data_IF_156123665685
#
_entry.id   IF_156123665685
#
_cell.length_a   1.000
_cell.length_b   1.000
_cell.length_c   1.000
_cell.angle_alpha   90.00
_cell.angle_beta   90.00
_cell.angle_gamma   90.00
#
_symmetry.space_group_name_H-M   'P 1'
#
loop_
_entity.id
_entity.type
_entity.pdbx_description
1 polymer ?
#
# COMPACT_ATOMS: atom_id res chain seq x y z
N UNK A 1 36.76 12.68 93.26
CA UNK A 1 36.21 13.62 94.47
C UNK A 1 36.33 15.16 94.32
N UNK A 2 35.22 15.94 94.67
CA UNK A 2 34.60 16.60 94.57
C UNK A 2 35.88 17.76 93.61
N UNK A 3 35.48 18.75 92.64
CA UNK A 3 34.07 20.29 93.26
C UNK A 3 35.36 20.94 94.02
N UNK A 4 35.60 22.71 93.33
CA UNK A 4 35.04 23.29 92.92
C UNK A 4 35.81 24.99 92.32
N UNK A 5 35.50 25.58 91.47
CA UNK A 5 35.39 26.84 91.40
C UNK A 5 37.01 27.73 91.42
N UNK A 6 36.79 28.91 90.79
CA UNK A 6 36.23 30.11 89.82
C UNK A 6 37.23 30.24 89.47
N UNK A 7 36.72 31.85 88.38
CA UNK A 7 36.55 33.04 88.13
C UNK A 7 37.75 33.91 87.26
N UNK A 8 37.72 34.34 85.84
CA UNK A 8 38.29 35.56 85.76
C UNK A 8 38.60 34.97 84.01
N UNK A 9 38.28 35.86 83.19
CA UNK A 9 37.80 37.31 82.84
C UNK A 9 37.73 37.15 81.29
N UNK A 10 37.13 38.08 81.04
CA UNK A 10 36.06 37.72 79.48
C UNK A 10 37.02 39.00 78.79
N UNK A 11 37.53 38.63 77.59
CA UNK A 11 38.19 39.40 76.53
C UNK A 11 37.61 39.39 75.18
N UNK A 12 36.59 39.82 74.74
CA UNK A 12 36.06 39.70 73.48
C UNK A 12 36.86 40.47 72.22
N UNK A 13 37.13 39.88 70.72
CA UNK A 13 37.97 39.92 70.46
C UNK A 13 36.89 40.22 68.93
N UNK A 14 36.24 40.85 68.85
CA UNK A 14 35.13 41.60 67.54
C UNK A 14 36.31 41.90 66.13
N UNK A 15 36.33 40.61 65.26
CA UNK A 15 37.07 40.65 64.15
C UNK A 15 36.35 41.04 62.86
N UNK A 16 36.45 42.37 62.57
CA UNK A 16 35.86 42.97 61.42
C UNK A 16 35.91 41.94 59.71
N UNK A 17 34.98 41.32 59.44
CA UNK A 17 35.77 41.04 57.96
C UNK A 17 35.12 41.64 56.91
N UNK A 18 35.58 42.82 56.55
CA UNK A 18 35.03 43.61 54.93
C UNK A 18 35.66 43.44 53.59
N UNK A 19 34.48 42.46 53.06
CA UNK A 19 34.16 42.91 51.68
C UNK A 19 35.62 41.91 51.10
N UNK A 20 35.31 40.37 50.19
CA UNK A 20 35.25 40.70 48.88
C UNK A 20 34.85 39.34 48.44
N UNK A 21 32.86 39.94 47.97
CA UNK A 21 32.60 38.35 47.73
C UNK A 21 33.07 38.86 45.54
N UNK A 22 33.39 38.16 45.30
CA UNK A 22 34.15 37.06 44.08
C UNK A 22 33.30 36.43 43.29
N UNK A 23 31.66 36.45 42.68
CA UNK A 23 31.01 35.63 42.37
C UNK A 23 31.65 34.89 41.37
N UNK A 24 31.69 33.76 41.00
CA UNK A 24 32.21 32.85 39.88
C UNK A 24 31.29 32.38 39.16
N UNK A 25 30.45 33.20 38.32
CA UNK A 25 29.62 32.94 37.20
C UNK A 25 29.93 31.79 36.90
N UNK A 26 29.69 30.48 37.11
CA UNK A 26 29.44 29.03 36.74
C UNK A 26 27.68 29.57 36.15
N UNK A 27 27.45 29.63 34.74
CA UNK A 27 26.18 29.48 34.29
C UNK A 27 25.76 27.51 33.79
N UNK A 28 25.53 26.86 34.69
CA UNK A 28 25.56 25.37 35.15
C UNK A 28 23.92 26.24 34.74
N UNK A 29 22.82 26.21 33.36
CA UNK A 29 21.63 26.28 33.35
C UNK A 29 20.57 24.96 33.82
N UNK A 30 20.03 25.34 34.83
CA UNK A 30 18.77 24.03 35.45
C UNK A 30 18.17 23.82 33.96
N UNK A 31 17.71 22.61 33.94
CA UNK A 31 16.52 21.92 33.47
C UNK A 31 15.72 23.25 33.27
N UNK A 32 15.57 23.58 32.19
CA UNK A 32 14.22 24.45 32.07
C UNK A 32 12.94 24.00 32.42
N UNK A 33 12.15 23.85 33.85
CA UNK A 33 11.09 23.09 34.37
C UNK A 33 10.25 24.00 34.16
N UNK A 34 9.95 23.81 32.97
CA UNK A 34 8.25 24.49 32.23
C UNK A 34 7.68 23.62 32.51
N UNK A 35 6.20 24.12 33.18
CA UNK A 35 5.37 22.72 33.76
C UNK A 35 4.89 22.09 32.56
N UNK A 36 4.38 21.02 32.49
CA UNK A 36 3.86 20.20 31.52
C UNK A 36 2.75 21.28 31.04
N UNK A 37 2.88 21.66 29.60
CA UNK A 37 1.45 21.87 28.83
C UNK A 37 0.67 20.87 29.01
N UNK A 38 -0.67 21.54 29.09
CA UNK A 38 -2.03 20.46 29.41
C UNK A 38 -1.97 20.00 28.38
N UNK A 39 -1.31 18.42 28.04
CA UNK A 39 -1.55 17.61 26.39
C UNK A 39 -0.19 17.29 26.35
N UNK A 40 0.85 17.49 27.28
CA UNK A 40 2.22 17.03 27.21
C UNK A 40 2.55 16.06 28.18
N UNK A 41 3.04 15.21 27.75
CA UNK A 41 3.42 14.09 29.30
C UNK A 41 5.15 13.65 29.04
N UNK A 42 5.73 14.53 29.82
CA UNK A 42 7.16 14.21 29.77
C UNK A 42 7.55 12.62 30.52
N UNK A 43 8.39 12.23 29.59
CA UNK A 43 9.06 10.89 30.19
C UNK A 43 10.62 10.74 29.99
N UNK A 44 10.76 9.95 30.57
CA UNK A 44 12.53 9.39 30.66
C UNK A 44 12.30 9.05 29.38
N UNK A 45 14.25 8.68 28.91
CA UNK A 45 13.89 7.81 28.03
C UNK A 45 14.26 6.32 28.62
N UNK A 46 14.28 5.96 29.89
CA UNK A 46 14.26 4.63 30.38
C UNK A 46 12.28 4.04 30.42
N UNK A 47 11.60 5.18 30.87
CA UNK A 47 10.23 4.69 30.32
C UNK A 47 9.98 4.88 29.09
N UNK A 48 10.56 5.79 27.83
CA UNK A 48 10.00 5.72 26.33
C UNK A 48 10.91 4.04 26.26
N UNK A 49 11.74 3.65 26.45
CA UNK A 49 12.27 2.53 25.91
C UNK A 49 10.79 1.27 26.67
N UNK A 50 10.85 1.45 27.68
CA UNK A 50 9.47 0.36 28.44
C UNK A 50 8.42 0.69 27.62
N UNK A 51 7.89 1.79 27.18
CA UNK A 51 6.87 1.83 26.26
C UNK A 51 7.33 0.78 25.34
N UNK A 52 8.29 1.33 23.92
CA UNK A 52 8.72 1.18 22.86
C UNK A 52 9.60 -0.64 23.00
N UNK A 53 9.26 -1.33 23.84
CA UNK A 53 9.48 -2.48 24.16
C UNK A 53 8.56 -3.48 24.47
N UNK A 54 7.50 -2.83 24.54
CA UNK A 54 6.21 -3.77 25.18
C UNK A 54 5.04 -3.08 24.53
N UNK A 55 3.93 -4.00 23.34
CA UNK A 55 2.89 -4.38 22.79
C UNK A 55 1.92 -4.07 23.67
N UNK A 56 1.67 -4.71 24.96
CA UNK A 56 1.00 -5.04 25.41
C UNK A 56 0.05 -3.68 25.82
N UNK A 57 0.53 -2.49 25.56
CA UNK A 57 0.14 -1.20 26.06
C UNK A 57 -0.34 -0.39 24.87
N UNK A 58 -0.46 -1.46 23.67
CA UNK A 58 -0.53 -0.90 22.32
C UNK A 58 0.37 -0.59 21.65
N UNK A 59 0.98 0.16 20.49
CA UNK A 59 1.83 0.52 19.43
C UNK A 59 2.33 1.54 19.76
N UNK A 60 3.35 2.15 20.21
CA UNK A 60 3.59 3.93 20.33
C UNK A 60 4.90 3.58 19.15
N UNK A 61 4.29 5.59 18.64
CA UNK A 61 5.39 5.84 17.40
C UNK A 61 6.38 6.77 18.09
N UNK A 62 7.31 6.32 18.16
CA UNK A 62 8.50 7.29 18.14
C UNK A 62 9.04 8.48 16.87
N UNK A 63 8.85 9.76 17.34
CA UNK A 63 9.09 10.63 16.09
C UNK A 63 9.96 11.79 16.18
N UNK A 64 11.37 11.69 15.46
CA UNK A 64 12.28 12.27 15.63
C UNK A 64 12.01 13.50 14.70
N UNK A 65 11.82 14.85 15.67
CA UNK A 65 11.74 16.06 14.93
C UNK A 65 13.18 16.68 14.70
N UNK A 66 13.83 16.02 14.58
CA UNK A 66 15.43 16.80 14.17
C UNK A 66 15.60 17.19 12.84
N UNK A 67 16.30 17.92 12.37
CA UNK A 67 16.53 18.00 10.78
C UNK A 67 16.78 16.51 10.11
N UNK A 68 16.80 16.46 8.88
CA UNK A 68 17.28 15.51 8.00
C UNK A 68 19.05 14.76 8.13
N UNK A 69 19.21 15.82 8.25
CA UNK A 69 20.50 15.64 8.36
C UNK A 69 21.60 15.04 9.73
N UNK A 70 20.26 14.93 11.01
CA UNK A 70 20.95 14.71 12.14
C UNK A 70 20.46 13.36 11.97
N UNK A 71 19.19 12.96 11.19
CA UNK A 71 18.37 11.65 11.28
C UNK A 71 19.29 10.59 10.67
N UNK A 72 20.09 11.25 9.66
CA UNK A 72 20.41 10.20 8.17
C UNK A 72 22.32 9.90 9.23
N UNK A 73 22.17 10.85 9.95
CA UNK A 73 23.84 10.65 10.56
C UNK A 73 23.18 9.91 11.76
N UNK A 74 22.22 9.57 12.68
CA UNK A 74 22.18 8.84 13.97
C UNK A 74 20.98 8.95 14.23
N UNK A 75 20.35 7.89 14.32
CA UNK A 75 18.50 7.65 15.39
C UNK A 75 18.57 6.78 16.40
N UNK A 76 17.52 6.81 17.16
CA UNK A 76 17.22 5.67 17.98
C UNK A 76 16.65 4.21 17.33
N UNK A 77 17.22 3.12 18.22
CA UNK A 77 17.02 1.97 17.58
C UNK A 77 15.87 1.41 18.35
N UNK A 78 15.09 0.80 17.90
CA UNK A 78 13.48 0.11 18.70
C UNK A 78 13.07 -0.91 18.27
N UNK A 79 12.71 -2.17 19.41
CA UNK A 79 12.35 -2.92 18.20
C UNK A 79 10.83 -2.95 17.57
N UNK A 80 10.62 -3.72 16.29
CA UNK A 80 9.75 -3.89 15.46
C UNK A 80 8.64 -4.19 16.53
N UNK A 81 7.08 -3.71 16.16
CA UNK A 81 6.69 -2.32 15.09
C UNK A 81 6.70 -1.33 15.51
N UNK A 82 7.64 -1.19 16.50
CA UNK A 82 7.85 0.33 17.72
C UNK A 82 8.72 1.06 17.23
N UNK A 83 9.12 1.65 15.64
CA UNK A 83 9.79 1.73 14.92
C UNK A 83 10.34 3.44 15.00
N UNK A 84 11.00 4.09 14.61
CA UNK A 84 11.16 5.72 14.67
C UNK A 84 10.91 5.88 12.78
N UNK A 85 10.06 7.05 13.64
CA UNK A 85 10.06 7.96 11.99
C UNK A 85 10.29 9.50 11.79
N UNK A 86 10.62 10.21 10.83
CA UNK A 86 11.37 11.18 10.80
C UNK A 86 10.09 12.43 10.34
N UNK A 87 9.43 13.33 11.45
CA UNK A 87 9.31 15.16 10.71
C UNK A 87 9.59 15.94 11.51
N UNK A 88 10.11 16.49 10.38
CA UNK A 88 11.76 17.75 10.89
C UNK A 88 10.22 19.11 11.96
N UNK A 89 10.89 19.41 13.00
CA UNK A 89 10.20 20.38 13.24
C UNK A 89 9.72 21.46 12.75
N UNK A 90 10.49 21.97 11.95
CA UNK A 90 10.82 23.37 11.28
C UNK A 90 9.66 23.38 9.95
N UNK A 91 9.38 22.07 9.30
CA UNK A 91 8.46 21.43 8.49
C UNK A 91 6.94 21.66 9.14
N UNK A 92 6.83 21.42 9.95
CA UNK A 92 6.24 21.16 11.10
C UNK A 92 5.33 22.62 11.26
N UNK A 93 6.16 23.28 11.53
CA UNK A 93 5.88 24.94 12.04
C UNK A 93 5.70 25.97 10.74
N UNK A 94 6.12 25.51 9.78
CA UNK A 94 6.40 26.31 8.47
C UNK A 94 5.35 26.34 7.56
N UNK A 95 4.69 24.91 7.05
CA UNK A 95 3.86 24.21 6.23
C UNK A 95 2.98 23.37 6.66
N UNK A 96 1.90 24.14 7.15
CA UNK A 96 0.23 23.46 7.09
C UNK A 96 -0.03 22.81 6.68
N UNK A 97 0.36 22.29 5.31
CA UNK A 97 -0.26 21.10 4.80
C UNK A 97 0.75 20.15 5.23
N UNK A 98 1.77 19.73 5.45
CA UNK A 98 2.91 18.87 6.36
C UNK A 98 2.03 18.40 7.81
N UNK A 99 1.99 19.44 8.48
CA UNK A 99 1.39 19.60 9.86
C UNK A 99 0.40 19.00 9.59
N UNK A 100 -0.91 19.23 8.66
CA UNK A 100 -2.34 18.49 8.38
C UNK A 100 -2.02 16.85 8.41
N UNK A 101 -1.26 16.86 7.36
CA UNK A 101 -0.98 15.16 6.95
C UNK A 101 0.09 14.78 8.33
N UNK A 102 0.23 15.37 9.12
CA UNK A 102 1.04 14.67 10.18
C UNK A 102 -0.38 14.68 11.29
N UNK A 103 -0.96 15.45 11.37
CA UNK A 103 -2.01 15.50 12.23
C UNK A 103 -2.99 14.23 11.60
N UNK A 104 -3.23 14.08 10.52
CA UNK A 104 -3.94 13.00 10.17
C UNK A 104 -3.53 11.60 9.57
N UNK A 105 -1.99 11.60 9.86
CA UNK A 105 -1.52 10.15 9.71
C UNK A 105 -1.42 9.56 11.41
N UNK A 106 -1.30 10.62 12.25
CA UNK A 106 -1.11 9.91 13.79
C UNK A 106 -2.41 9.95 14.38
N UNK A 107 -3.25 10.33 13.84
CA UNK A 107 -4.94 10.55 14.86
C UNK A 107 -4.96 9.15 15.54
N UNK A 108 -5.64 9.61 16.70
CA UNK A 108 -5.95 8.35 17.87
C UNK A 108 -4.66 8.09 18.28
N UNK A 109 -3.20 7.90 17.84
CA UNK A 109 -2.30 7.52 18.32
C UNK A 109 -1.64 8.06 19.20
N UNK A 110 -0.33 7.02 19.87
CA UNK A 110 0.25 7.26 21.02
C UNK A 110 1.80 7.72 20.43
N UNK A 111 2.18 9.33 20.72
CA UNK A 111 3.38 9.27 19.88
C UNK A 111 4.80 9.60 20.89
N UNK A 112 5.77 9.26 20.58
CA UNK A 112 7.03 9.49 21.69
C UNK A 112 7.87 10.39 21.06
N UNK A 113 7.86 11.99 21.27
CA UNK A 113 8.52 13.40 20.66
C UNK A 113 10.24 12.98 20.72
N UNK A 114 10.79 12.98 20.34
CA UNK A 114 12.21 13.61 20.86
C UNK A 114 12.86 13.92 19.36
N UNK A 115 14.33 15.03 20.23
CA UNK A 115 14.96 15.49 19.71
C UNK A 115 16.41 15.19 19.85
N UNK A 116 17.30 16.31 19.32
CA UNK A 116 18.72 16.00 20.27
C UNK A 116 18.88 15.91 21.76
N UNK A 117 18.22 17.00 22.20
CA UNK A 117 18.80 17.13 23.80
C UNK A 117 17.39 17.47 24.46
N UNK A 118 15.95 17.18 23.94
CA UNK A 118 14.89 17.26 24.60
C UNK A 118 14.03 18.64 24.36
N UNK A 119 14.51 19.95 23.62
CA UNK A 119 13.81 21.25 23.40
C UNK A 119 13.25 21.33 22.61
N UNK A 120 13.64 20.93 21.39
CA UNK A 120 12.66 20.75 19.68
C UNK A 120 11.75 19.96 19.97
N UNK A 121 11.54 19.09 20.80
CA UNK A 121 10.36 18.01 21.60
C UNK A 121 9.88 19.00 21.98
N UNK A 122 9.72 19.53 22.77
CA UNK A 122 8.66 19.97 23.90
C UNK A 122 8.11 21.31 22.87
N UNK A 123 8.76 21.95 21.61
CA UNK A 123 8.53 22.54 21.19
C UNK A 123 7.08 22.27 20.19
N UNK A 124 7.59 20.90 19.55
CA UNK A 124 6.59 20.34 18.50
C UNK A 124 5.32 19.41 19.13
N UNK A 125 5.56 19.11 20.80
CA UNK A 125 4.17 19.05 20.84
C UNK A 125 3.53 19.99 21.69
N UNK A 126 3.93 20.79 22.05
CA UNK A 126 3.30 22.29 22.22
C UNK A 126 2.43 22.58 20.76
N UNK A 127 3.00 22.79 19.87
CA UNK A 127 2.53 22.84 18.38
C UNK A 127 1.32 21.96 17.94
N UNK A 128 1.54 20.87 18.34
CA UNK A 128 0.80 19.36 18.02
C UNK A 128 -0.58 19.92 18.92
N UNK A 129 -0.59 19.81 20.20
CA UNK A 129 -1.43 20.32 21.17
C UNK A 129 -2.11 21.31 20.76
N UNK A 130 -1.49 22.48 20.41
CA UNK A 130 -2.30 24.01 19.80
C UNK A 130 -2.84 23.94 18.82
N UNK A 131 -2.63 22.71 18.13
CA UNK A 131 -2.94 22.48 16.51
C UNK A 131 -4.03 21.36 16.95
N UNK A 132 -4.64 21.01 17.62
CA UNK A 132 -5.71 19.73 18.60
C UNK A 132 -5.32 18.59 18.19
N UNK A 133 -4.22 18.24 18.21
CA UNK A 133 -3.90 16.84 17.89
C UNK A 133 -4.99 16.02 18.64
N UNK A 134 -5.87 15.09 18.16
CA UNK A 134 -6.44 13.81 18.84
C UNK A 134 -5.39 12.68 18.76
N UNK A 135 -5.17 12.42 19.90
CA UNK A 135 -4.00 10.77 21.26
C UNK A 135 -3.35 11.72 21.90
N UNK A 136 -2.38 10.68 22.06
CA UNK A 136 -1.28 10.33 23.35
C UNK A 136 -0.11 11.27 23.12
N UNK A 137 0.20 12.45 23.86
CA UNK A 137 2.09 12.87 23.16
C UNK A 137 2.67 12.65 24.43
N UNK A 138 4.18 12.14 23.89
CA UNK A 138 4.75 11.93 25.12
C UNK A 138 5.78 12.57 24.52
N UNK A 139 6.52 13.72 25.76
CA UNK A 139 8.16 14.37 25.42
C UNK A 139 8.91 13.58 26.03
N UNK A 140 9.82 12.96 25.35
CA UNK A 140 11.22 11.94 25.67
C UNK A 140 12.19 13.30 26.51
N UNK A 141 12.03 13.83 27.65
CA UNK A 141 13.20 14.14 28.14
C UNK A 141 14.93 14.26 28.13
N UNK A 142 15.46 15.41 27.44
CA UNK A 142 16.98 14.65 27.20
C UNK A 142 17.68 14.23 25.92
N UNK A 143 16.24 13.68 25.07
CA UNK A 143 16.19 13.82 23.74
C UNK A 143 17.26 12.30 23.37
N UNK A 144 18.38 12.36 22.37
CA UNK A 144 18.93 10.81 21.67
C UNK A 144 19.81 11.45 22.69
N UNK A 145 21.01 12.37 23.25
CA UNK A 145 21.69 12.35 24.39
C UNK A 145 22.06 11.53 25.45
N UNK A 146 20.46 11.78 26.20
CA UNK A 146 20.43 11.27 27.47
C UNK A 146 20.23 9.94 26.75
N UNK A 147 19.65 9.62 25.90
CA UNK A 147 19.46 7.69 25.11
C UNK A 147 20.48 7.38 25.07
N UNK A 148 21.37 8.13 24.40
CA UNK A 148 22.36 7.26 24.30
C UNK A 148 23.71 7.35 25.81
N UNK A 149 23.36 8.47 26.40
CA UNK A 149 24.00 8.07 27.99
C UNK A 149 23.27 7.01 28.93
N UNK A 150 22.17 6.89 28.57
CA UNK A 150 21.68 5.64 29.52
C UNK A 150 22.13 4.19 28.53
N UNK A 151 22.70 3.80 27.36
CA UNK A 151 23.45 2.98 26.78
C UNK A 151 22.04 2.74 26.07
N UNK A 152 21.29 3.03 25.37
CA UNK A 152 20.25 2.66 24.76
C UNK A 152 20.33 2.44 22.86
N UNK A 153 19.44 1.56 22.54
CA UNK A 153 20.72 1.04 20.94
C UNK A 153 20.03 2.48 20.12
N UNK A 154 20.89 2.90 19.03
CA UNK A 154 21.19 3.38 17.91
C UNK A 154 21.30 3.62 16.73
N UNK A 155 21.08 3.68 15.65
CA UNK A 155 21.11 3.28 14.79
C UNK A 155 21.88 4.23 13.86
N UNK A 156 23.15 4.53 13.35
CA UNK A 156 24.69 5.14 13.04
C UNK A 156 24.81 5.19 11.17
N UNK A 157 24.30 6.21 10.62
CA UNK A 157 24.12 6.22 9.24
C UNK A 157 23.01 5.82 8.60
N UNK A 158 23.38 5.45 7.16
CA UNK A 158 22.21 5.16 6.60
C UNK A 158 23.02 4.72 4.79
N UNK A 159 23.24 2.94 4.70
CA UNK A 159 23.35 2.42 3.43
C UNK A 159 22.01 2.32 2.96
N UNK A 160 21.96 2.37 1.22
CA UNK A 160 21.03 2.18 1.02
C UNK A 160 20.36 0.91 1.05
N UNK A 161 18.87 0.56 0.82
CA UNK A 161 18.74 -1.16 0.56
C UNK A 161 19.47 -2.05 -0.72
N UNK A 162 19.82 -3.13 -0.37
CA UNK A 162 19.96 -4.26 -1.51
C UNK A 162 19.12 -4.17 -2.49
N UNK A 163 19.17 -4.51 -4.05
CA UNK A 163 18.62 -4.50 -5.21
C UNK A 163 17.84 -5.73 -4.46
N UNK A 164 16.16 -5.81 -4.83
CA UNK A 164 15.88 -7.25 -4.95
C UNK A 164 15.60 -7.99 -5.70
N UNK A 165 15.56 -9.46 -5.22
CA UNK A 165 15.43 -10.56 -6.66
C UNK A 165 14.05 -10.65 -7.04
N UNK A 166 14.22 -10.59 -8.28
CA UNK A 166 12.35 -10.65 -9.54
C UNK A 166 11.19 -11.10 -8.27
N UNK A 167 10.37 -10.73 -8.05
CA UNK A 167 9.08 -10.98 -7.46
C UNK A 167 8.75 -12.36 -8.18
N UNK A 168 8.15 -13.39 -7.14
CA UNK A 168 7.96 -14.90 -7.46
C UNK A 168 6.79 -14.89 -7.32
N UNK A 169 5.89 -15.44 -8.53
CA UNK A 169 4.46 -15.61 -8.98
C UNK A 169 4.00 -16.15 -9.99
N UNK A 170 2.75 -16.34 -10.19
CA UNK A 170 1.76 -16.57 -11.39
C UNK A 170 2.50 -15.68 -12.72
N UNK A 171 2.99 -16.10 -13.91
CA UNK A 171 3.42 -15.45 -14.99
C UNK A 171 2.44 -15.78 -16.22
N UNK A 172 1.19 -16.48 -15.41
CA UNK A 172 -0.42 -16.33 -16.12
C UNK A 172 -1.07 -15.84 -15.24
N UNK A 173 -1.97 -14.95 -16.23
CA UNK A 173 -3.85 -14.75 -15.61
C UNK A 173 -4.88 -14.77 -16.52
N UNK A 174 -5.64 -13.87 -16.17
CA UNK A 174 -6.82 -13.49 -17.06
C UNK A 174 -7.36 -12.01 -16.67
N UNK A 175 -7.88 -11.26 -16.95
CA UNK A 175 -8.24 -9.62 -16.73
C UNK A 175 -8.82 -9.96 -15.18
N UNK A 176 -8.62 -9.01 -14.55
CA UNK A 176 -9.86 -9.10 -13.30
C UNK A 176 -9.57 -9.81 -12.34
N UNK A 177 -8.11 -11.09 -12.53
CA UNK A 177 -8.29 -12.28 -11.42
C UNK A 177 -7.06 -11.74 -10.23
N UNK A 178 -7.15 -11.25 -9.18
CA UNK A 178 -6.47 -10.70 -8.33
C UNK A 178 -5.36 -12.28 -8.00
N UNK A 179 -4.27 -11.80 -8.72
CA UNK A 179 -2.75 -12.64 -8.76
C UNK A 179 -2.24 -12.22 -7.34
N UNK A 180 -1.09 -13.13 -6.29
CA UNK A 180 -0.34 -12.84 -5.45
C UNK A 180 1.29 -13.45 -5.40
N UNK A 181 2.12 -11.99 -5.32
CA UNK A 181 3.16 -12.51 -5.52
C UNK A 181 4.13 -11.90 -4.44
N UNK A 182 4.73 -12.60 -4.60
CA UNK A 182 5.51 -12.82 -3.50
C UNK A 182 7.09 -12.03 -3.79
N UNK A 183 7.86 -10.89 -2.58
CA UNK A 183 9.16 -10.90 -2.58
C UNK A 183 9.78 -10.90 -1.24
N UNK A 184 11.12 -10.55 -1.50
CA UNK A 184 11.65 -10.05 0.09
C UNK A 184 13.29 -9.49 -0.16
N UNK A 185 13.02 -8.82 0.74
CA UNK A 185 14.49 -7.56 0.21
C UNK A 185 14.98 -7.33 1.66
N UNK A 186 16.16 -6.54 1.33
CA UNK A 186 17.24 -6.29 3.15
C UNK A 186 18.01 -5.30 2.76
N UNK A 187 18.38 -5.03 3.85
CA UNK A 187 18.72 -3.57 4.18
C UNK A 187 20.14 -3.84 4.95
N UNK A 188 21.13 -2.91 4.29
CA UNK A 188 23.14 -3.88 5.11
C UNK A 188 22.54 -3.05 6.37
N UNK A 189 22.31 -2.01 6.83
CA UNK A 189 21.89 -1.26 8.27
C UNK A 189 20.98 -2.20 9.12
N UNK A 190 20.20 -3.53 8.77
CA UNK A 190 19.23 -4.37 9.21
C UNK A 190 18.45 -3.45 9.54
N UNK A 191 17.70 -1.89 8.55
CA UNK A 191 16.71 -1.07 8.89
C UNK A 191 15.45 -1.90 8.25
N UNK A 192 14.20 -1.87 8.81
CA UNK A 192 12.93 -2.25 8.43
C UNK A 192 12.61 -1.29 6.89
N UNK A 193 12.03 -2.12 6.12
CA UNK A 193 11.81 -1.57 4.70
C UNK A 193 10.52 -1.71 4.46
N UNK A 194 10.40 -0.77 3.06
CA UNK A 194 8.77 -1.71 2.41
C UNK A 194 9.08 -1.64 1.16
N UNK A 195 8.25 -2.30 0.63
CA UNK A 195 8.24 -2.42 -0.63
C UNK A 195 7.54 -1.74 -1.76
N UNK A 196 8.11 -0.88 -3.51
CA UNK A 196 7.18 -0.67 -4.05
C UNK A 196 7.24 -0.85 -5.41
N UNK A 197 6.53 -1.53 -5.74
CA UNK A 197 6.03 -2.20 -7.07
C UNK A 197 5.53 -1.56 -7.97
N UNK A 198 6.16 -1.65 -8.99
CA UNK A 198 5.55 -1.41 -10.54
C UNK A 198 5.47 -2.87 -11.21
N UNK A 199 4.10 -2.60 -11.39
CA UNK A 199 2.50 -3.62 -12.13
C UNK A 199 2.70 -3.14 -13.46
N UNK A 200 3.12 -2.30 -13.78
CA UNK A 200 2.56 -2.13 -15.49
C UNK A 200 4.70 -2.38 -16.41
N UNK A 201 5.78 -2.17 -15.63
CA UNK A 201 6.89 -1.59 -16.48
C UNK A 201 7.16 -0.79 -16.75
N UNK A 202 6.67 0.62 -16.24
CA UNK A 202 7.34 1.90 -16.78
C UNK A 202 8.56 2.47 -15.58
N UNK A 203 8.40 1.50 -14.77
CA UNK A 203 9.59 2.38 -13.63
C UNK A 203 9.18 3.47 -13.22
N UNK A 204 8.17 3.59 -12.61
CA UNK A 204 7.50 4.35 -11.51
C UNK A 204 6.84 3.34 -10.58
N UNK A 205 6.94 3.27 -8.96
CA UNK A 205 5.91 2.91 -8.01
C UNK A 205 4.75 3.10 -8.01
N UNK A 206 4.02 2.33 -8.18
CA UNK A 206 2.21 1.87 -8.39
C UNK A 206 2.03 1.90 -6.81
N UNK A 207 2.86 0.97 -6.25
CA UNK A 207 2.26 0.49 -5.18
C UNK A 207 3.33 0.55 -3.70
N UNK A 208 2.94 1.43 -2.53
CA UNK A 208 3.46 0.95 -1.91
C UNK A 208 3.19 0.24 -0.64
N UNK A 209 3.74 -0.87 -0.23
CA UNK A 209 3.73 -1.24 1.25
C UNK A 209 3.75 -0.64 2.51
N UNK A 210 3.10 -0.93 3.12
CA UNK A 210 3.70 -0.99 4.89
C UNK A 210 5.60 -1.08 5.24
N UNK A 211 5.82 -0.88 6.31
CA UNK A 211 6.66 -1.20 6.87
C UNK A 211 7.35 -2.62 7.37
N UNK A 212 7.96 -3.12 6.67
CA UNK A 212 8.55 -4.81 7.91
C UNK A 212 9.77 -4.78 8.02
N UNK A 213 10.32 -5.94 9.07
CA UNK A 213 11.44 -6.07 9.48
C UNK A 213 12.45 -6.64 8.02
N UNK A 214 13.55 -6.47 8.03
CA UNK A 214 14.46 -6.61 6.73
C UNK A 214 14.81 -7.81 6.83
N UNK A 215 14.71 -8.39 5.23
CA UNK A 215 14.35 -9.70 5.15
C UNK A 215 13.09 -10.56 5.07
N UNK A 216 12.40 -9.51 5.43
CA UNK A 216 10.60 -10.12 5.95
C UNK A 216 10.05 -10.37 3.92
N UNK A 217 9.78 -11.83 3.83
CA UNK A 217 8.59 -12.19 2.61
C UNK A 217 7.35 -11.58 3.00
N UNK A 218 7.05 -10.78 1.85
CA UNK A 218 5.82 -10.26 2.07
C UNK A 218 5.16 -10.77 0.64
N UNK A 219 3.44 -11.08 0.63
CA UNK A 219 2.61 -11.24 -0.10
C UNK A 219 1.66 -9.98 -0.81
N UNK A 220 1.99 -9.66 -1.98
CA UNK A 220 1.04 -8.39 -2.36
C UNK A 220 0.26 -9.21 -4.02
N UNK A 221 -0.87 -8.53 -3.98
CA UNK A 221 -1.72 -8.82 -4.83
C UNK A 221 -2.05 -7.79 -5.88
N UNK A 222 -2.02 -8.34 -7.32
CA UNK A 222 -2.41 -7.25 -7.87
C UNK A 222 -3.57 -8.36 -9.38
N UNK A 223 -4.14 -7.18 -9.82
CA UNK A 223 -5.47 -7.46 -10.97
C UNK A 223 -5.42 -6.82 -11.97
N UNK A 224 -4.61 -7.08 -13.18
CA UNK A 224 -5.12 -6.42 -14.76
C UNK A 224 -6.05 -6.55 -15.08
N UNK A 225 -6.66 -5.03 -15.48
CA UNK A 225 -8.04 -5.09 -16.51
C UNK A 225 -7.96 -4.91 -18.29
N UNK A 226 -6.97 -5.00 -18.82
CA UNK A 226 -6.32 -5.48 -19.50
C UNK A 226 -5.50 -6.20 -20.33
N UNK A 227 -5.79 -6.92 -21.44
CA UNK A 227 -5.10 -8.18 -21.96
C UNK A 227 -4.03 -7.84 -22.45
N UNK A 228 -2.63 -8.36 -22.23
CA UNK A 228 -1.48 -7.72 -22.40
C UNK A 228 -0.26 -8.87 -21.81
N UNK A 229 1.09 -7.95 -21.82
CA UNK A 229 2.10 -8.55 -21.39
C UNK A 229 2.54 -7.55 -20.48
N UNK A 230 2.72 -7.69 -19.31
CA UNK A 230 3.57 -6.78 -18.10
C UNK A 230 4.51 -7.48 -17.47
N UNK A 231 5.63 -6.59 -17.27
CA UNK A 231 6.86 -6.46 -16.20
C UNK A 231 6.93 -6.56 -15.85
N UNK A 232 6.49 -6.93 -14.41
CA UNK A 232 6.43 -6.38 -12.82
C UNK A 232 7.66 -6.78 -11.89
N UNK A 233 8.61 -5.37 -11.42
CA UNK A 233 9.21 -4.95 -11.01
C UNK A 233 9.28 -4.74 -9.47
N UNK A 234 9.72 -4.81 -8.36
CA UNK A 234 9.91 -4.53 -6.92
C UNK A 234 11.12 -3.72 -6.80
N UNK A 235 11.22 -2.67 -6.00
CA UNK A 235 12.03 -1.98 -5.43
C UNK A 235 12.09 -1.82 -3.97
N UNK A 236 13.22 -1.32 -3.31
CA UNK A 236 12.94 -1.52 -1.52
C UNK A 236 13.15 -0.22 -1.08
N UNK A 237 12.62 0.56 -0.16
CA UNK A 237 12.80 1.76 0.59
C UNK A 237 13.22 1.24 2.26
N UNK A 238 14.43 1.74 2.39
CA UNK A 238 14.58 1.68 3.98
C UNK A 238 13.41 2.54 5.40
N UNK A 239 14.25 2.49 5.90
CA UNK A 239 12.87 3.73 6.84
C UNK A 239 14.02 4.80 6.59
N UNK A 240 14.71 5.26 6.41
CA UNK A 240 15.42 6.50 6.21
C UNK A 240 14.87 7.56 4.79
N UNK A 241 14.58 6.99 4.02
CA UNK A 241 13.95 6.94 2.31
C UNK A 241 15.29 7.20 1.14
N UNK A 242 16.00 6.26 1.66
CA UNK A 242 17.43 5.80 1.04
C UNK A 242 16.09 4.58 -0.52
N UNK A 243 16.56 4.57 -1.62
CA UNK A 243 15.87 3.14 -2.66
C UNK A 243 17.19 2.51 -2.88
N UNK A 244 16.49 0.92 -3.18
CA UNK A 244 17.29 -0.07 -4.01
C UNK A 244 16.96 0.72 -5.77
N UNK A 245 17.21 -0.34 -6.56
CA UNK A 245 17.73 -0.20 -7.86
C UNK A 245 16.55 -1.03 -7.83
N UNK A 246 15.38 -1.05 -8.93
CA UNK A 246 13.88 -2.15 -9.52
C UNK A 246 15.01 -3.34 -9.24
N UNK A 247 14.35 -4.40 -9.54
CA UNK A 247 14.35 -5.98 -9.68
C UNK A 247 14.64 -6.30 -10.81
N UNK A 248 15.44 -6.75 -11.40
CA UNK A 248 15.29 -7.93 -12.61
C UNK A 248 13.25 -7.98 -12.60
N UNK A 249 12.67 -7.87 -14.04
CA UNK A 249 11.61 -8.03 -13.95
C UNK A 249 11.01 -9.42 -14.29
N UNK A 250 9.61 -10.00 -13.60
CA UNK A 250 8.86 -11.18 -13.63
C UNK A 250 7.39 -10.47 -15.31
N UNK A 251 8.08 -11.31 -16.09
CA UNK A 251 6.78 -11.13 -17.12
C UNK A 251 5.93 -12.12 -16.88
N UNK A 252 4.32 -11.58 -16.83
CA UNK A 252 3.17 -11.87 -16.99
C UNK A 252 2.31 -12.08 -18.12
N UNK A 253 1.81 -12.83 -18.76
CA UNK A 253 0.84 -12.85 -19.53
C UNK A 253 -0.77 -12.61 -19.34
N UNK A 254 -1.32 -11.89 -19.55
CA UNK A 254 -2.74 -11.39 -18.71
C UNK A 254 -3.68 -11.23 -20.06
N UNK A 255 -4.46 -12.52 -20.42
CA UNK A 255 -5.51 -13.07 -21.16
C UNK A 255 -6.57 -12.26 -20.97
N UNK A 256 -7.80 -11.95 -21.98
CA UNK A 256 -8.90 -11.54 -21.90
C UNK A 256 -9.77 -12.96 -20.98
N UNK A 257 -10.91 -12.64 -20.63
CA UNK A 257 -11.88 -13.78 -20.30
C UNK A 257 -12.35 -14.27 -21.20
N UNK A 258 -12.12 -16.28 -21.09
CA UNK A 258 -12.68 -16.98 -21.90
C UNK A 258 -14.06 -16.63 -21.54
N UNK A 259 -15.06 -16.15 -22.74
CA UNK A 259 -16.50 -16.65 -22.36
C UNK A 259 -17.35 -18.12 -21.76
N UNK A 260 -17.68 -18.02 -20.52
CA UNK A 260 -18.30 -19.45 -19.98
C UNK A 260 -18.70 -20.22 -21.27
N UNK A 261 -19.06 -20.42 -22.70
CA UNK A 261 -19.37 -20.90 -23.40
C UNK A 261 -19.03 -20.90 -24.62
N UNK A 262 -19.25 -21.84 -25.39
CA UNK A 262 -18.42 -21.68 -26.91
C UNK A 262 -19.53 -21.90 -27.68
N UNK A 263 -20.17 -20.73 -28.96
CA UNK A 263 -21.26 -21.64 -29.57
C UNK A 263 -21.04 -21.65 -31.57
N UNK A 264 -21.64 -22.57 -32.14
CA UNK A 264 -21.57 -22.47 -33.37
C UNK A 264 -22.74 -22.54 -34.13
N UNK A 265 -22.85 -21.62 -35.34
CA UNK A 265 -23.86 -21.79 -36.62
C UNK A 265 -23.78 -23.30 -37.31
N UNK A 266 -23.99 -24.10 -36.86
CA UNK A 266 -24.09 -25.67 -37.64
C UNK A 266 -24.65 -25.58 -39.11
N UNK A 267 -25.90 -25.08 -39.10
CA UNK A 267 -26.77 -25.15 -40.44
C UNK A 267 -27.13 -23.66 -40.26
N UNK A 268 -26.97 -23.06 -41.60
CA UNK A 268 -27.14 -23.68 -43.19
C UNK A 268 -25.56 -24.04 -43.67
N UNK A 269 -25.18 -25.27 -43.44
CA UNK A 269 -23.26 -25.29 -44.20
C UNK A 269 -23.48 -24.49 -45.75
N UNK A 270 -21.81 -24.24 -45.83
CA UNK A 270 -22.15 -23.78 -47.46
C UNK A 270 -22.09 -24.23 -48.57
N UNK A 271 -23.67 -24.23 -49.06
CA UNK A 271 -24.36 -25.20 -50.02
C UNK A 271 -25.64 -24.35 -50.35
N UNK A 272 -25.58 -24.57 -51.46
CA UNK A 272 -27.38 -24.31 -52.46
C UNK A 272 -27.89 -25.26 -52.18
N UNK A 273 -29.07 -24.66 -51.70
CA UNK A 273 -30.34 -25.13 -50.80
C UNK A 273 -31.73 -24.41 -51.50
N UNK A 274 -32.29 -25.68 -51.83
CA UNK A 274 -34.26 -25.54 -51.99
C UNK A 274 -34.98 -25.69 -51.20
N UNK A 275 -35.76 -25.05 -50.52
CA UNK A 275 -37.09 -25.25 -49.47
C UNK A 275 -35.73 -26.96 -48.29
N UNK A 276 -34.94 -26.20 -47.52
CA UNK A 276 -33.77 -26.52 -46.90
C UNK A 276 -33.25 -28.13 -47.35
N UNK A 277 -33.48 -28.18 -48.76
CA UNK A 277 -33.11 -29.72 -49.05
C UNK A 277 -31.43 -28.79 -49.76
N UNK A 278 -30.07 -29.61 -49.74
CA UNK A 278 -28.56 -29.34 -49.76
C UNK A 278 -28.54 -30.28 -51.07
N UNK A 279 -28.60 -29.29 -52.19
CA UNK A 279 -28.44 -29.79 -53.49
C UNK A 279 -26.90 -30.20 -54.24
N UNK A 280 -25.98 -28.95 -53.75
CA UNK A 280 -24.34 -29.44 -53.78
C UNK A 280 -23.65 -28.31 -52.98
N UNK A 281 -22.46 -28.50 -52.77
CA UNK A 281 -21.34 -27.48 -51.95
C UNK A 281 -21.55 -26.42 -52.78
N UNK A 282 -21.62 -25.37 -52.24
CA UNK A 282 -21.60 -23.85 -52.71
C UNK A 282 -20.72 -23.00 -51.51
N UNK A 283 -20.33 -21.35 -52.24
CA UNK A 283 -18.91 -21.17 -51.48
C UNK A 283 -19.30 -20.21 -50.05
N UNK A 284 -20.82 -20.38 -50.44
CA UNK A 284 -22.06 -19.64 -49.21
C UNK A 284 -23.26 -20.03 -48.97
N UNK A 285 -23.68 -19.75 -48.17
CA UNK A 285 -25.44 -20.48 -48.00
C UNK A 285 -26.21 -19.73 -48.96
N UNK A 286 -26.41 -20.75 -50.05
CA UNK A 286 -27.46 -19.86 -51.31
C UNK A 286 -28.58 -20.54 -50.98
N UNK A 287 -29.84 -19.99 -50.67
CA UNK A 287 -31.06 -20.63 -50.33
C UNK A 287 -32.09 -20.09 -50.98
N UNK A 288 -33.14 -20.57 -51.76
CA UNK A 288 -34.26 -20.32 -52.44
C UNK A 288 -35.15 -21.01 -51.50
N UNK A 289 -36.19 -20.27 -51.35
CA UNK A 289 -37.44 -20.93 -50.22
C UNK A 289 -36.71 -20.60 -48.74
N UNK A 290 -37.09 -21.55 -47.65
CA UNK A 290 -36.75 -21.97 -46.25
C UNK A 290 -35.51 -22.67 -46.18
N UNK A 291 -35.51 -21.87 -45.09
CA UNK A 291 -33.89 -22.59 -44.56
C UNK A 291 -34.22 -22.75 -42.76
N UNK A 292 -32.99 -23.98 -42.55
CA UNK A 292 -33.45 -24.47 -41.01
C UNK A 292 -31.55 -23.98 -40.48
N UNK A 293 -32.05 -23.14 -39.64
CA UNK A 293 -30.76 -22.74 -38.86
C UNK A 293 -30.90 -23.21 -37.54
N UNK A 294 -29.15 -24.08 -37.23
CA UNK A 294 -29.04 -24.89 -35.98
C UNK A 294 -28.00 -24.36 -35.25
N UNK A 295 -27.80 -23.96 -34.15
CA UNK A 295 -26.44 -24.08 -33.25
C UNK A 295 -26.37 -24.63 -32.68
N UNK A 296 -25.05 -25.46 -32.21
CA UNK A 296 -24.81 -26.49 -31.29
C UNK A 296 -23.80 -25.75 -30.29
N UNK A 297 -23.95 -26.35 -29.02
CA UNK A 297 -23.06 -25.15 -27.85
C UNK A 297 -21.63 -26.16 -27.98
N UNK A 298 -20.68 -25.47 -28.07
CA UNK A 298 -19.53 -26.45 -28.37
C UNK A 298 -19.23 -26.62 -26.79
N UNK A 299 -18.94 -25.79 -25.84
CA UNK A 299 -18.50 -25.81 -24.39
C UNK A 299 -19.37 -24.59 -23.69
N UNK A 300 -19.74 -25.16 -22.44
CA UNK A 300 -20.53 -24.85 -21.04
C UNK A 300 -22.44 -24.90 -21.59
N UNK A 301 -23.27 -24.71 -20.63
CA UNK A 301 -24.37 -24.21 -20.41
C UNK A 301 -25.24 -22.90 -20.57
N UNK A 302 -26.07 -22.88 -21.47
CA UNK A 302 -26.50 -21.63 -21.89
C UNK A 302 -28.34 -21.81 -21.65
N UNK A 303 -28.98 -20.97 -21.17
CA UNK A 303 -30.30 -20.42 -20.99
C UNK A 303 -30.70 -20.49 -22.12
N UNK A 304 -30.55 -19.93 -23.30
CA UNK A 304 -31.51 -19.31 -24.73
C UNK A 304 -30.54 -19.20 -25.35
N UNK A 305 -30.59 -19.05 -26.80
CA UNK A 305 -30.21 -18.76 -27.62
C UNK A 305 -31.16 -17.77 -28.67
N UNK A 306 -30.73 -16.92 -29.06
CA UNK A 306 -31.64 -16.14 -29.89
C UNK A 306 -31.18 -16.01 -31.23
N UNK A 307 -31.93 -16.02 -32.39
CA UNK A 307 -31.69 -15.86 -33.86
C UNK A 307 -31.95 -14.38 -34.33
N UNK A 308 -31.11 -13.48 -35.02
CA UNK A 308 -31.24 -12.58 -35.27
C UNK A 308 -30.78 -12.50 -36.85
N UNK A 309 -31.94 -11.70 -38.27
CA UNK A 309 -31.70 -11.31 -38.96
C UNK A 309 -31.42 -10.06 -39.37
N UNK A 310 -30.56 -9.79 -39.76
CA UNK A 310 -30.12 -8.07 -40.12
C UNK A 310 -30.46 -7.33 -39.05
N UNK A 311 -30.36 -8.07 -37.87
CA UNK A 311 -30.11 -7.76 -36.10
C UNK A 311 -31.77 -7.57 -36.01
N UNK A 312 -32.08 -7.83 -36.64
CA UNK A 312 -34.14 -8.34 -36.17
C UNK A 312 -33.91 -9.79 -35.25
N UNK A 313 -34.32 -9.72 -34.29
CA UNK A 313 -34.83 -10.90 -33.69
C UNK A 313 -35.50 -11.49 -34.37
N UNK A 314 -35.72 -12.82 -34.65
CA UNK A 314 -36.81 -13.63 -35.13
C UNK A 314 -36.84 -14.76 -34.50
N UNK A 315 -36.16 -15.16 -33.02
CA UNK A 315 -36.75 -16.43 -32.21
C UNK A 315 -35.75 -16.62 -30.96
N UNK A 316 -36.10 -16.82 -30.13
CA UNK A 316 -35.74 -17.13 -29.06
C UNK A 316 -35.78 -18.37 -28.34
N UNK A 317 -34.85 -19.63 -28.39
CA UNK A 317 -35.21 -20.94 -28.13
C UNK A 317 -34.31 -20.88 -26.91
N UNK A 318 -35.22 -21.53 -25.82
CA UNK A 318 -34.66 -21.98 -24.27
C UNK A 318 -34.34 -23.45 -24.35
N UNK A 319 -34.32 -24.48 -25.16
CA UNK A 319 -33.91 -25.78 -25.11
C UNK A 319 -33.83 -26.26 -26.30
N UNK A 320 -31.98 -27.51 -26.35
CA UNK A 320 -32.10 -28.05 -27.54
C UNK A 320 -33.53 -28.84 -28.19
N UNK A 321 -33.10 -28.67 -29.43
CA UNK A 321 -32.00 -28.82 -30.50
C UNK A 321 -32.42 -26.98 -30.52
N UNK A 322 -31.10 -26.06 -29.98
CA UNK A 322 -31.42 -24.43 -30.64
C UNK A 322 -31.32 -24.44 -32.00
N UNK A 323 -32.49 -23.99 -32.63
CA UNK A 323 -32.63 -24.26 -33.94
C UNK A 323 -34.23 -23.33 -34.36
N UNK A 324 -34.41 -22.88 -35.45
CA UNK A 324 -35.30 -22.05 -35.64
C UNK A 324 -35.03 -21.90 -37.55
N UNK A 325 -36.22 -22.09 -38.23
CA UNK A 325 -37.01 -22.37 -39.66
C UNK A 325 -37.07 -20.82 -39.73
N UNK A 326 -36.13 -20.45 -40.83
CA UNK A 326 -36.44 -19.12 -41.49
C UNK A 326 -37.33 -19.29 -42.62
N UNK A 327 -38.64 -18.84 -42.72
CA UNK A 327 -39.84 -19.06 -43.88
C UNK A 327 -40.15 -18.08 -44.24
N UNK A 328 -39.70 -16.80 -43.65
CA UNK A 328 -40.26 -15.01 -44.29
C UNK A 328 -39.15 -15.41 -45.80
N UNK A 329 -40.00 -14.72 -46.56
CA UNK A 329 -39.96 -14.38 -48.10
C UNK A 329 -38.57 -13.47 -47.77
N UNK A 330 -37.32 -12.64 -47.93
CA UNK A 330 -36.27 -12.11 -48.51
C UNK A 330 -36.09 -12.13 -49.33
N UNK A 331 -35.13 -11.20 -50.28
CA UNK A 331 -34.34 -11.29 -51.08
C UNK A 331 -33.06 -10.79 -50.90
N UNK A 332 -31.66 -11.40 -51.48
CA UNK A 332 -30.58 -11.02 -51.56
C UNK A 332 -29.62 -11.27 -50.49
N UNK A 333 -28.65 -10.88 -49.86
CA UNK A 333 -27.68 -11.19 -49.03
C UNK A 333 -28.53 -10.95 -47.47
N UNK A 334 -28.05 -11.71 -46.54
CA UNK A 334 -28.80 -11.26 -45.14
C UNK A 334 -27.52 -12.01 -44.27
N UNK A 335 -27.21 -11.14 -43.06
CA UNK A 335 -26.59 -11.74 -41.89
C UNK A 335 -27.53 -12.26 -41.27
N UNK A 336 -27.49 -13.49 -41.08
CA UNK A 336 -27.79 -14.72 -40.15
C UNK A 336 -26.75 -14.22 -38.07
N UNK A 337 -27.60 -14.19 -37.37
CA UNK A 337 -26.14 -14.18 -36.25
C UNK A 337 -27.27 -14.96 -34.71
N UNK A 338 -26.80 -15.72 -34.50
CA UNK A 338 -26.76 -16.31 -33.04
C UNK A 338 -26.76 -15.80 -31.73
N UNK A 339 -26.77 -15.54 -30.88
CA UNK A 339 -26.55 -15.18 -29.92
C UNK A 339 -27.25 -16.31 -28.53
N UNK A 340 -26.04 -16.63 -27.87
CA UNK A 340 -26.31 -18.00 -26.81
C UNK A 340 -26.41 -16.96 -25.65
N UNK A 341 -26.83 -17.23 -24.63
CA UNK A 341 -26.97 -16.34 -23.32
C UNK A 341 -26.92 -17.48 -21.78
N UNK A 342 -26.21 -17.36 -20.72
CA UNK A 342 -26.15 -18.38 -19.77
C UNK A 342 -27.06 -17.53 -18.97
N UNK A 343 -27.54 -18.45 -17.51
CA UNK A 343 -28.06 -17.66 -16.39
C UNK A 343 -27.59 -16.62 -15.64
N UNK A 344 -26.31 -15.84 -15.96
CA UNK A 344 -25.68 -14.61 -15.44
C UNK A 344 -25.79 -13.79 -16.77
N UNK A 345 -26.10 -13.86 -17.82
CA UNK A 345 -26.52 -12.88 -18.83
C UNK A 345 -24.85 -12.95 -19.73
N UNK A 346 -24.10 -13.64 -19.06
CA UNK A 346 -23.07 -13.64 -20.31
C UNK A 346 -23.40 -14.09 -21.51
N UNK A 347 -22.74 -13.39 -22.23
CA UNK A 347 -23.29 -13.91 -24.02
C UNK A 347 -21.24 -14.29 -24.77
N UNK A 348 -22.25 -15.03 -25.52
CA UNK A 348 -21.70 -15.40 -26.68
C UNK A 348 -22.35 -15.27 -28.37
N UNK A 349 -21.42 -15.35 -29.53
CA UNK A 349 -22.25 -15.57 -30.36
C UNK A 349 -21.63 -15.44 -32.25
N UNK A 350 -21.86 -16.00 -32.43
CA UNK A 350 -22.07 -16.78 -34.00
C UNK A 350 -22.47 -16.11 -35.06
N UNK A 351 -21.73 -15.58 -36.25
CA UNK A 351 -22.49 -15.13 -37.13
C UNK A 351 -22.40 -15.53 -39.07
N UNK A 352 -23.17 -16.04 -39.59
CA UNK A 352 -23.18 -16.61 -41.01
C UNK A 352 -24.29 -15.41 -42.02
N UNK A 353 -23.20 -15.15 -43.33
CA UNK A 353 -24.01 -14.35 -44.41
C UNK A 353 -24.29 -15.56 -45.54
N UNK A 354 -25.95 -15.34 -45.60
CA UNK A 354 -26.82 -15.93 -46.36
C UNK A 354 -27.19 -15.43 -47.41
N UNK A 355 -27.05 -15.61 -48.49
CA UNK A 355 -27.94 -15.60 -50.02
C UNK A 355 -29.51 -16.20 -49.85
N UNK A 356 -30.41 -15.48 -49.73
CA UNK A 356 -31.82 -15.59 -49.49
C UNK A 356 -32.68 -15.39 -50.90
N UNK A 357 -33.33 -16.18 -51.65
CA UNK A 357 -34.48 -15.67 -52.30
C UNK A 357 -35.43 -16.68 -52.24
N UNK A 358 -36.86 -15.49 -52.26
CA UNK A 358 -38.56 -16.28 -52.25
C UNK A 358 -38.63 -16.85 -50.90
#
# INVERSE_FOLDING_TARGET
MRRMLSKGLTFAVMLLFLGMLVESSISGEAPDNTPPTSGVIDITVVEAWALLSNISNGVQIPIDVRTEGEWRNERIDTPYPEFPRHHNLYDLQENETKLQRFMSLYDGEEIILYCRSGGRSAVAGNLLVNSGFNGTIYNMLGGINAWKNNGLPTKVGNMPPNQPDPPIGPTMGVVNTLLTYHCTGNDPDDDIVRYGWDWDGDKEVDEWTNYYPSETTIDTSHAWTTPGVYNVQVMVEDLVGDNSSFSPPLSILVTPETPPFDIEITEPEKAFYINNHKMFPFPVPFVIGSIYIRVEILQGEVEKVEFYVDSNLKKTVYNEPYSWTWVEKTFGKHVVKAVAYDASENQDSDEITVWKFF
#
